data_IF_499327084225
#
_entry.id   IF_499327084225
#
_cell.length_a   1.000
_cell.length_b   1.000
_cell.length_c   1.000
_cell.angle_alpha   90.00
_cell.angle_beta   90.00
_cell.angle_gamma   90.00
#
_symmetry.space_group_name_H-M   'P 1'
#
loop_
_entity.id
_entity.type
_entity.pdbx_description
1 polymer ?
#
# COMPACT_ATOMS: atom_id res chain seq x y z
N UNK A 1 4.01 -4.81 25.02
CA UNK A 1 2.83 -4.89 24.00
C UNK A 1 3.62 -5.77 22.89
N UNK A 2 2.61 -7.05 22.73
CA UNK A 2 3.10 -8.27 21.81
C UNK A 2 2.97 -7.93 20.72
N UNK A 3 4.12 -7.42 20.19
CA UNK A 3 4.35 -7.35 18.42
C UNK A 3 3.95 -9.14 17.83
N UNK A 4 3.53 -9.14 17.44
CA UNK A 4 2.94 -10.43 16.90
C UNK A 4 3.84 -10.60 15.67
N UNK A 5 5.13 -11.64 15.77
CA UNK A 5 5.81 -12.06 15.01
C UNK A 5 5.50 -11.87 13.64
N UNK A 6 6.55 -11.25 12.48
CA UNK A 6 5.81 -11.10 10.74
C UNK A 6 5.18 -12.38 11.01
N UNK A 7 5.64 -13.77 11.25
CA UNK A 7 5.06 -15.38 10.32
C UNK A 7 3.35 -15.10 11.35
N UNK A 8 3.60 -14.85 12.10
CA UNK A 8 2.50 -15.02 12.90
C UNK A 8 0.95 -14.10 12.42
N UNK A 9 1.40 -13.37 12.00
CA UNK A 9 0.41 -12.44 11.48
C UNK A 9 0.25 -12.52 9.72
N UNK A 10 1.44 -13.25 9.17
CA UNK A 10 1.29 -13.69 7.59
C UNK A 10 0.18 -14.77 7.95
N UNK A 11 0.43 -15.81 8.91
CA UNK A 11 -0.47 -16.46 8.73
C UNK A 11 -2.17 -16.50 9.25
N UNK A 12 -2.29 -15.34 9.97
CA UNK A 12 -3.24 -15.28 9.95
C UNK A 12 -3.90 -14.10 8.89
N UNK A 13 -3.03 -13.20 8.37
CA UNK A 13 -3.38 -12.38 6.81
C UNK A 13 -4.05 -13.65 5.73
N UNK A 14 -3.01 -14.79 5.85
CA UNK A 14 -3.51 -16.11 4.82
C UNK A 14 -4.91 -16.87 5.64
N UNK A 15 -5.09 -17.19 6.66
CA UNK A 15 -6.45 -17.05 6.82
C UNK A 15 -7.63 -16.15 6.84
N UNK A 16 -7.23 -14.81 6.02
CA UNK A 16 -8.22 -14.16 5.99
C UNK A 16 -8.70 -12.80 6.94
N UNK A 17 -7.56 -13.11 7.84
CA UNK A 17 -7.67 -12.02 9.11
C UNK A 17 -7.09 -10.67 8.24
N UNK A 18 -7.79 -9.61 7.90
CA UNK A 18 -7.78 -8.24 7.35
C UNK A 18 -7.13 -7.57 8.19
N UNK A 19 -7.19 -7.96 9.84
CA UNK A 19 -6.22 -6.73 10.64
C UNK A 19 -4.57 -6.91 10.77
N UNK A 20 -4.73 -8.41 10.17
CA UNK A 20 -3.25 -8.82 10.57
C UNK A 20 -2.48 -8.39 9.21
N UNK A 21 -3.42 -8.64 8.39
CA UNK A 21 -2.34 -7.86 6.41
C UNK A 21 -2.55 -6.12 6.92
N UNK A 22 -3.23 -5.77 7.95
CA UNK A 22 -2.97 -4.09 8.15
C UNK A 22 -1.42 -3.88 8.54
N UNK A 23 -1.48 -4.76 9.88
CA UNK A 23 -0.37 -4.75 10.81
C UNK A 23 0.63 -5.22 10.02
N UNK A 24 1.01 -6.01 9.21
CA UNK A 24 1.94 -6.44 8.08
C UNK A 24 2.11 -5.31 6.97
N UNK A 25 0.80 -4.38 6.81
CA UNK A 25 1.43 -3.48 5.80
C UNK A 25 1.92 -2.10 6.78
N UNK A 26 1.21 -1.86 8.20
CA UNK A 26 1.88 -0.91 8.98
C UNK A 26 3.88 -0.94 9.24
N UNK A 27 4.35 -2.67 9.10
CA UNK A 27 5.55 -2.66 9.37
C UNK A 27 6.27 -3.00 7.97
N UNK A 28 5.59 -2.92 6.67
CA UNK A 28 6.56 -3.26 5.84
C UNK A 28 6.41 -1.35 5.33
N UNK A 29 5.81 -0.68 5.75
CA UNK A 29 5.53 0.77 5.54
C UNK A 29 7.29 1.25 6.22
N UNK A 30 6.90 1.09 7.98
CA UNK A 30 8.44 1.52 9.14
C UNK A 30 9.16 0.94 8.42
N UNK A 31 9.68 -0.08 7.87
CA UNK A 31 10.78 -0.43 6.99
C UNK A 31 11.52 -0.65 5.52
N UNK A 32 10.35 0.50 5.10
CA UNK A 32 10.26 1.61 3.46
C UNK A 32 9.97 0.61 2.54
N UNK A 33 9.73 -0.83 2.79
CA UNK A 33 9.26 -2.39 2.07
C UNK A 33 8.46 -1.92 0.71
N UNK A 34 8.33 -1.33 -0.44
CA UNK A 34 7.36 -1.20 -1.19
C UNK A 34 6.70 -2.28 -1.63
N UNK A 35 7.77 -3.11 -2.18
CA UNK A 35 7.28 -4.52 -2.58
C UNK A 35 6.51 -5.51 -1.86
N UNK A 36 6.61 -5.53 -0.04
CA UNK A 36 5.84 -6.02 0.37
C UNK A 36 4.34 -5.19 0.53
N UNK A 37 4.58 -4.03 0.43
CA UNK A 37 3.37 -3.31 0.48
C UNK A 37 2.60 -3.67 -0.89
N UNK A 38 3.45 -3.84 -2.05
CA UNK A 38 2.90 -4.15 -3.51
C UNK A 38 1.85 -5.22 -3.03
N UNK A 39 2.92 -6.53 -2.57
CA UNK A 39 2.03 -7.97 -2.49
C UNK A 39 1.12 -7.85 -1.49
N UNK A 40 1.41 -7.23 -0.61
CA UNK A 40 -0.26 -7.15 0.36
C UNK A 40 -1.61 -6.33 -0.45
N UNK A 41 -1.10 -5.42 -1.75
CA UNK A 41 -2.39 -5.05 -1.95
C UNK A 41 -2.94 -6.47 -3.27
N UNK A 42 -1.87 -6.88 -3.47
CA UNK A 42 -2.63 -7.43 -4.56
C UNK A 42 -3.20 -8.86 -4.02
N UNK A 43 -3.12 -8.94 -2.62
CA UNK A 43 -3.50 -9.83 -1.87
C UNK A 43 -4.90 -9.37 -1.58
N UNK A 44 -5.33 -7.67 -1.72
CA UNK A 44 -6.74 -6.95 -1.18
C UNK A 44 -6.42 -6.04 0.07
N UNK A 45 -4.88 -5.96 0.21
CA UNK A 45 -4.82 -5.12 1.72
C UNK A 45 -5.43 -3.60 0.86
N UNK A 46 -5.95 -3.29 1.62
CA UNK A 46 -6.58 -1.48 1.20
C UNK A 46 -5.58 -0.65 1.84
N UNK A 47 -5.26 -0.86 3.28
CA UNK A 47 -4.44 -0.22 4.18
C UNK A 47 -2.93 -0.33 3.74
N UNK A 48 -2.48 -1.29 2.31
CA UNK A 48 -1.23 -1.30 2.15
C UNK A 48 -1.73 -0.48 0.63
N UNK A 49 -2.28 -0.09 -0.26
CA UNK A 49 -2.42 0.51 -1.42
C UNK A 49 -2.84 1.94 -0.88
N UNK A 50 -3.49 2.64 0.46
CA UNK A 50 -3.20 4.08 1.24
C UNK A 50 -1.40 4.04 1.47
N UNK A 51 -1.06 3.61 1.94
CA UNK A 51 0.66 3.88 2.56
C UNK A 51 1.18 3.93 1.22
N UNK A 52 1.23 2.95 0.06
CA UNK A 52 1.76 2.87 -1.51
C UNK A 52 1.46 4.52 -1.85
N UNK A 53 0.20 4.68 -2.53
CA UNK A 53 -0.50 5.47 -3.08
C UNK A 53 0.36 6.91 -2.00
N UNK A 54 0.05 6.99 -0.56
CA UNK A 54 0.29 8.63 -0.25
C UNK A 54 2.30 8.72 -0.06
N UNK A 55 3.10 7.38 -0.42
CA UNK A 55 4.09 7.14 -0.26
C UNK A 55 4.76 7.93 -1.66
N UNK A 56 3.93 7.46 -2.97
CA UNK A 56 4.42 7.65 -4.20
C UNK A 56 3.93 9.36 -4.91
N UNK A 57 2.74 9.38 -4.08
CA UNK A 57 2.93 10.81 -3.99
C UNK A 57 3.56 11.54 -3.69
N UNK A 58 4.18 11.48 -2.59
CA UNK A 58 5.06 12.24 -1.76
C UNK A 58 6.33 12.10 -2.76
N UNK A 59 6.74 11.07 -3.41
CA UNK A 59 8.14 10.88 -4.35
C UNK A 59 7.44 11.82 -5.48
N UNK A 60 5.87 12.04 -5.98
CA UNK A 60 5.84 12.08 -7.14
C UNK A 60 6.32 11.53 -8.08
N UNK A 61 5.91 10.13 -7.60
CA UNK A 61 6.37 8.82 -8.49
C UNK A 61 4.70 8.24 -9.08
N UNK A 62 4.50 9.01 -10.59
CA UNK A 62 3.47 8.53 -11.36
C UNK A 62 3.44 7.12 -11.46
N UNK A 63 4.40 6.53 -12.00
CA UNK A 63 4.73 5.06 -12.51
C UNK A 63 3.72 4.26 -11.28
N UNK A 64 4.23 4.23 -9.69
CA UNK A 64 3.98 3.58 -8.73
C UNK A 64 2.40 4.27 -8.66
N UNK A 65 1.95 5.55 -8.62
CA UNK A 65 0.39 5.51 -8.27
C UNK A 65 -0.22 4.96 -9.54
N UNK A 66 0.20 4.98 -10.94
CA UNK A 66 -0.63 4.20 -12.00
C UNK A 66 -0.73 2.59 -11.46
N UNK A 67 0.09 1.82 -11.15
CA UNK A 67 0.26 0.86 -10.54
C UNK A 67 -0.47 0.09 -9.46
N UNK A 68 -0.67 0.72 -8.25
CA UNK A 68 -1.22 0.90 -7.43
C UNK A 68 -2.83 1.20 -7.61
N UNK A 69 -3.17 2.13 -8.97
CA UNK A 69 -4.82 1.85 -9.56
C UNK A 69 -5.02 0.60 -10.15
N UNK A 70 -4.14 0.34 -11.35
CA UNK A 70 -4.18 -1.25 -12.09
C UNK A 70 -4.20 -2.38 -10.86
N UNK A 71 -3.85 -2.09 -9.73
CA UNK A 71 -3.94 -3.73 -8.78
C UNK A 71 -5.69 -3.19 -7.93
N UNK A 72 -6.57 -2.11 -8.62
CA UNK A 72 -7.77 -1.61 -8.42
C UNK A 72 -8.10 -0.51 -6.75
N UNK A 73 -7.24 0.22 -6.25
CA UNK A 73 -7.26 0.56 -5.45
C UNK A 73 -7.43 2.30 -6.24
N UNK A 74 -8.43 2.71 -6.23
CA UNK A 74 -8.80 3.70 -7.16
C UNK A 74 -8.24 5.05 -6.64
N UNK A 75 -8.35 5.64 -5.51
CA UNK A 75 -7.64 6.31 -4.66
C UNK A 75 -6.51 6.84 -5.30
N UNK A 76 -5.53 5.91 -5.51
CA UNK A 76 -4.42 6.09 -6.69
C UNK A 76 -4.27 6.31 -7.66
N UNK A 77 -5.48 6.24 -8.51
CA UNK A 77 -5.73 7.11 -9.66
C UNK A 77 -6.08 8.44 -9.52
N UNK A 78 -6.69 8.70 -8.49
CA UNK A 78 -7.26 9.86 -8.39
C UNK A 78 -6.20 10.78 -8.07
N UNK A 79 -5.48 10.32 -6.87
CA UNK A 79 -4.35 11.34 -6.72
C UNK A 79 -2.94 11.82 -7.97
N UNK A 80 -2.84 10.62 -9.06
CA UNK A 80 -2.11 10.27 -10.01
C UNK A 80 -2.82 11.73 -10.81
N UNK A 81 -4.04 11.47 -11.31
CA UNK A 81 -4.47 12.74 -12.11
C UNK A 81 -4.47 14.08 -11.48
N UNK A 82 -4.65 14.09 -10.26
CA UNK A 82 -4.33 15.41 -9.37
C UNK A 82 -2.54 15.94 -9.32
N UNK A 83 -1.80 15.22 -8.79
CA UNK A 83 -0.72 15.66 -9.53
C UNK A 83 -0.11 15.90 -11.28
N UNK A 84 -0.68 15.12 -11.66
CA UNK A 84 -0.47 15.53 -13.28
C UNK A 84 -1.50 16.67 -14.05
N UNK A 85 -2.54 17.23 -12.83
CA UNK A 85 -3.42 18.33 -13.41
C UNK A 85 -2.48 19.66 -12.84
N UNK A 86 -2.28 18.97 -11.61
CA UNK A 86 -1.14 20.68 -10.80
C UNK A 86 0.05 20.58 -11.20
N UNK A 87 0.82 19.61 -12.12
CA UNK A 87 2.08 19.75 -12.51
C UNK A 87 2.07 20.86 -13.73
N UNK A 88 0.91 21.28 -14.61
CA UNK A 88 0.62 21.89 -15.80
C UNK A 88 0.25 23.21 -14.84
N UNK A 89 1.75 24.29 -14.47
CA UNK A 89 1.66 25.23 -14.77
C UNK A 89 3.45 26.24 -15.37
#
# INVERSE_FOLDING_TARGET
MTDFDRETLRALADDGNERALDRLADLAEARGDVQELSDLLDEGCLHAGELLTRRAAAARDLLELQRIADAGYDEAAEVLEQLLAGGSD
#
